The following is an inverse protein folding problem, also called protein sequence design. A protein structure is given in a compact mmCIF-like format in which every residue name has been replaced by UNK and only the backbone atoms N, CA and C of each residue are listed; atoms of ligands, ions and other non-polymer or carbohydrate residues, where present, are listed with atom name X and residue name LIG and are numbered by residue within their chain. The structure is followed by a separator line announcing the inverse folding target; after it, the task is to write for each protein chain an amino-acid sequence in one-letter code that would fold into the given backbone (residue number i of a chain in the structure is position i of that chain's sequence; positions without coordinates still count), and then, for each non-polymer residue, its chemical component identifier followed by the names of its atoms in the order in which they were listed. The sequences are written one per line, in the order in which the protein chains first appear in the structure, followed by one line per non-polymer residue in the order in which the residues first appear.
data_IF_163840239941
#
_entry.id   IF_163840239941
#
_cell.length_a   1.000
_cell.length_b   1.000
_cell.length_c   1.000
_cell.angle_alpha   90.00
_cell.angle_beta   90.00
_cell.angle_gamma   90.00
#
_symmetry.space_group_name_H-M   'P 1'
#
loop_
_entity.id
_entity.type
_entity.pdbx_description
1 polymer ?
#
# COMPACT_ATOMS: atom_id res chain seq x y z
N UNK A 1 4.34 17.68 3.89
CA UNK A 1 3.81 16.75 4.62
C UNK A 1 3.24 16.22 5.70
N UNK A 2 2.43 15.53 5.97
CA UNK A 2 2.06 15.10 7.01
C UNK A 2 2.96 13.74 7.75
N UNK A 3 2.75 13.83 8.56
CA UNK A 3 3.57 12.56 9.28
C UNK A 3 2.79 10.96 8.73
N UNK A 4 1.91 11.34 8.54
CA UNK A 4 1.19 9.95 7.94
C UNK A 4 2.10 9.57 7.15
N UNK A 5 2.66 10.06 5.87
CA UNK A 5 3.53 9.98 4.87
C UNK A 5 4.49 8.73 5.18
N UNK A 6 5.19 9.49 6.18
CA UNK A 6 6.17 8.06 6.62
C UNK A 6 6.03 7.10 7.03
N UNK A 7 4.26 7.12 8.10
CA UNK A 7 4.37 5.88 8.57
C UNK A 7 3.51 4.78 7.42
N UNK A 8 3.20 6.05 6.06
CA UNK A 8 2.81 4.78 5.43
C UNK A 8 3.92 4.19 5.01
N UNK A 9 4.71 4.93 4.41
CA UNK A 9 6.30 4.23 3.74
C UNK A 9 6.59 2.88 4.69
N UNK A 10 6.60 2.95 6.09
CA UNK A 10 6.84 2.09 6.88
C UNK A 10 5.71 0.48 7.09
N UNK A 11 4.39 1.02 6.94
CA UNK A 11 3.66 -0.23 6.91
C UNK A 11 3.92 -0.63 5.64
N UNK A 12 4.12 0.22 4.27
CA UNK A 12 4.53 -0.74 2.95
C UNK A 12 5.93 -1.67 2.70
N UNK A 13 6.79 -1.18 3.78
CA UNK A 13 8.14 -2.10 4.17
C UNK A 13 7.52 -3.09 4.60
N UNK A 14 6.66 -3.09 5.59
CA UNK A 14 6.10 -4.32 6.37
C UNK A 14 5.64 -5.56 5.33
N UNK A 15 5.44 -5.17 3.95
CA UNK A 15 5.08 -6.01 2.98
C UNK A 15 5.91 -7.18 2.93
N UNK A 16 5.95 -8.26 2.81
CA UNK A 16 7.18 -9.09 2.17
C UNK A 16 6.45 -9.06 0.91
N UNK A 17 5.69 -8.74 -0.12
CA UNK A 17 5.31 -8.88 -1.47
C UNK A 17 6.18 -7.39 -1.67
N UNK A 18 6.02 -6.06 -1.32
CA UNK A 18 6.08 -4.70 -1.64
C UNK A 18 7.73 -4.93 -1.55
N UNK A 19 8.18 -5.32 -0.33
CA UNK A 19 9.91 -5.58 -0.11
C UNK A 19 10.04 -6.15 -1.19
N UNK A 20 10.18 -7.18 -2.09
CA UNK A 20 10.38 -7.86 -2.90
C UNK A 20 10.55 -6.35 -4.48
N UNK A 21 9.06 -6.71 -4.41
CA UNK A 21 9.38 -5.37 -5.57
C UNK A 21 10.05 -3.98 -5.30
N UNK A 22 10.75 -3.84 -4.42
CA UNK A 22 11.86 -2.75 -4.50
C UNK A 22 10.97 -1.82 -3.63
N UNK A 23 10.46 -1.60 -2.76
CA UNK A 23 9.98 -0.59 -2.20
C UNK A 23 10.88 0.21 -1.59
N UNK A 24 11.72 -0.64 -0.71
CA UNK A 24 12.86 -0.37 0.21
C UNK A 24 14.03 0.60 -1.19
N UNK A 25 14.23 0.46 -2.15
CA UNK A 25 14.65 1.07 -3.16
C UNK A 25 14.11 2.07 -4.11
N UNK A 26 12.52 2.64 -3.82
CA UNK A 26 12.23 3.42 -4.13
C UNK A 26 11.68 3.47 -6.00
N UNK A 27 11.10 2.13 -6.28
CA UNK A 27 10.83 1.36 -7.42
C UNK A 27 9.82 1.76 -7.56
N UNK A 28 8.68 1.44 -6.72
CA UNK A 28 7.28 2.04 -6.96
C UNK A 28 6.95 3.42 -6.70
N UNK A 29 6.55 4.46 -7.78
CA UNK A 29 6.43 5.61 -7.84
C UNK A 29 5.42 5.81 -6.10
N UNK A 30 5.44 6.77 -6.25
CA UNK A 30 5.10 7.40 -5.26
C UNK A 30 4.92 6.90 -3.73
N UNK A 31 6.18 5.94 -3.42
CA UNK A 31 6.35 6.05 -2.22
C UNK A 31 8.05 5.70 -1.98
N UNK A 32 8.22 6.94 -1.14
CA UNK A 32 9.69 7.02 -0.37
C UNK A 32 10.07 6.89 0.53
N UNK A 33 11.32 6.88 1.45
CA UNK A 33 11.45 6.76 2.47
C UNK A 33 11.32 8.19 3.36
N UNK A 34 10.25 9.40 3.03
CA UNK A 34 10.72 10.14 3.33
C UNK A 34 8.71 10.45 3.18
N UNK A 35 8.70 10.47 1.94
CA UNK A 35 7.07 10.28 1.90
C UNK A 35 6.25 9.78 0.64
N UNK A 36 4.75 9.75 1.11
CA UNK A 36 4.12 8.80 0.39
C UNK A 36 3.21 9.76 -0.28
N UNK A 37 2.98 9.86 -2.01
CA UNK A 37 2.39 10.48 -2.49
C UNK A 37 1.54 9.93 -2.86
N UNK A 38 0.13 9.78 -2.87
CA UNK A 38 -0.70 8.70 -3.24
C UNK A 38 -1.45 8.94 -4.44
N UNK A 39 -1.32 10.23 -4.66
CA UNK A 39 -1.76 10.79 -6.17
C UNK A 39 -0.54 10.02 -7.53
N UNK A 40 0.44 9.84 -6.68
CA UNK A 40 1.45 9.62 -7.78
C UNK A 40 1.00 8.00 -8.18
N UNK A 41 1.20 7.25 -6.84
CA UNK A 41 0.79 6.15 -6.91
C UNK A 41 -0.15 5.62 -7.38
N UNK A 42 -1.35 6.43 -7.50
CA UNK A 42 -2.91 6.25 -7.70
C UNK A 42 -2.86 6.21 -9.39
N UNK A 43 -1.72 7.18 -10.14
CA UNK A 43 -1.68 7.19 -11.40
C UNK A 43 -1.09 6.18 -11.88
N UNK A 44 0.27 6.37 -11.36
CA UNK A 44 0.96 4.82 -12.16
C UNK A 44 0.12 3.55 -11.91
N UNK A 45 -0.51 3.43 -10.51
CA UNK A 45 -0.92 1.75 -10.22
C UNK A 45 -2.05 1.74 -11.35
N UNK A 46 -3.14 2.96 -11.43
CA UNK A 46 -3.95 2.45 -12.70
C UNK A 46 -3.76 2.96 -14.10
N UNK A 47 -2.44 3.47 -14.28
CA UNK A 47 -2.33 4.05 -15.63
C UNK A 47 -1.27 2.94 -16.19
N UNK A 48 -1.53 1.44 -15.93
CA UNK A 48 -0.55 0.68 -16.36
C UNK A 48 0.27 0.10 -15.43
N UNK A 49 1.14 0.54 -14.61
CA UNK A 49 1.69 0.06 -13.92
C UNK A 49 1.77 -1.06 -13.37
N UNK A 50 -0.08 -1.39 -12.76
CA UNK A 50 -0.50 -2.41 -12.38
C UNK A 50 -0.53 -3.66 -12.69
N UNK A 51 -0.47 -3.32 -13.76
CA UNK A 51 -0.06 -4.66 -15.22
C UNK A 51 0.96 -5.61 -14.60
N UNK A 52 1.90 -4.71 -14.07
CA UNK A 52 3.64 -5.56 -13.89
C UNK A 52 3.29 -6.51 -12.84
N UNK A 53 2.13 -6.13 -12.00
CA UNK A 53 2.33 -6.65 -10.30
C UNK A 53 1.06 -7.55 -10.48
N UNK A 54 1.73 -8.78 -9.45
CA UNK A 54 0.43 -9.97 -9.26
C UNK A 54 -0.63 -9.22 -8.53
N UNK A 55 -1.98 -9.82 -8.61
CA UNK A 55 -3.09 -9.86 -8.22
C UNK A 55 -2.67 -9.26 -6.42
N UNK A 56 -2.09 -9.86 -5.72
CA UNK A 56 -2.23 -9.60 -4.83
C UNK A 56 -1.29 -8.34 -4.09
N UNK A 57 -0.07 -8.10 -5.25
CA UNK A 57 0.45 -6.88 -4.78
C UNK A 57 -0.08 -5.58 -5.15
N UNK A 58 -0.52 -5.88 -6.09
CA UNK A 58 -2.01 -4.92 -6.50
C UNK A 58 -2.86 -4.67 -5.64
N UNK A 59 -3.60 -5.36 -4.80
CA UNK A 59 -4.48 -5.39 -3.52
C UNK A 59 -4.09 -4.88 -2.24
N UNK A 60 -2.58 -4.87 -2.11
CA UNK A 60 -1.93 -4.14 -1.14
C UNK A 60 -1.56 -2.61 -1.82
N UNK A 61 -1.57 -2.20 -2.83
CA UNK A 61 -1.06 -0.84 -2.72
C UNK A 61 -2.73 -0.04 -3.02
N UNK A 62 -3.82 -1.06 -3.19
CA UNK A 62 -5.16 -0.70 -3.10
C UNK A 62 -5.10 -0.12 -1.74
N UNK A 63 -4.77 -1.02 -0.85
CA UNK A 63 -4.92 -0.55 0.03
C UNK A 63 -4.39 0.53 1.05
N UNK A 64 -2.96 0.95 0.82
CA UNK A 64 -2.24 1.61 1.13
C UNK A 64 -2.85 2.88 0.74
N UNK A 65 -3.22 2.98 -0.44
CA UNK A 65 -3.65 4.24 -1.22
C UNK A 65 -5.47 4.63 -0.50
N UNK A 66 -6.28 3.26 0.19
CA UNK A 66 -7.33 3.69 1.20
C UNK A 66 -6.87 4.07 2.49
N UNK A 67 -5.68 3.28 3.22
CA UNK A 67 -5.51 3.87 4.30
C UNK A 67 -4.98 5.58 4.42
N UNK A 68 -4.56 5.92 2.89
CA UNK A 68 -3.93 7.06 3.02
C UNK A 68 -5.07 8.30 2.98
N UNK A 69 -5.93 7.76 1.75
CA UNK A 69 -7.37 8.50 1.83
C UNK A 69 -8.58 7.93 1.34
N UNK A 70 -9.44 7.32 2.21
CA UNK A 70 -10.47 6.15 1.92
C UNK A 70 -11.75 7.51 1.06
N UNK A 71 -11.54 8.71 1.21
CA UNK A 71 -12.69 8.91 0.39
C UNK A 71 -12.70 9.18 -0.84
N UNK A 72 -11.09 9.34 -1.28
CA UNK A 72 -10.05 9.73 -2.98
C UNK A 72 -10.04 8.11 -3.21
N UNK A 73 -10.17 6.93 -2.06
CA UNK A 73 -9.39 5.69 -2.73
C UNK A 73 -10.30 4.73 -2.31
N UNK A 74 -11.35 4.53 -3.20
CA UNK A 74 -12.48 3.97 -2.63
C UNK A 74 -12.07 2.24 -3.36
N UNK A 75 -11.34 1.99 -3.64
CA UNK A 75 -11.31 0.65 -4.42
C UNK A 75 -10.75 -0.58 -3.73
N UNK A 76 -9.97 -0.13 -2.60
CA UNK A 76 -10.01 -1.32 -2.01
C UNK A 76 -10.82 -2.79 -1.68
N UNK A 77 -10.82 -3.89 -1.77
CA UNK A 77 -12.18 -4.62 -1.41
C UNK A 77 -11.23 -6.01 -0.68
N UNK A 78 -11.53 -5.44 0.73
CA UNK A 78 -11.01 -6.45 1.74
C UNK A 78 -11.52 -8.50 1.85
N UNK A 79 -12.45 -8.10 1.18
CA UNK A 79 -12.82 -9.55 0.86
C UNK A 79 -12.08 -10.29 0.15
N UNK A 80 -11.71 -9.42 -0.80
CA UNK A 80 -10.80 -10.05 -2.03
C UNK A 80 -9.47 -10.31 -1.60
N UNK A 81 -8.93 -9.39 -1.16
CA UNK A 81 -7.65 -9.52 0.11
C UNK A 81 -7.77 -10.85 0.87
N UNK A 82 -8.75 -10.76 1.53
CA UNK A 82 -8.72 -12.11 2.19
C UNK A 82 -8.73 -13.30 1.78
N UNK A 83 -9.04 -13.33 0.19
CA UNK A 83 -9.31 -14.70 -0.34
C UNK A 83 -7.76 -14.82 -0.94
N UNK A 84 -6.60 -13.53 -1.43
CA UNK A 84 -5.75 -13.60 -2.27
C UNK A 84 -4.13 -13.64 -1.30
N UNK A 85 -4.50 -12.72 -0.19
CA UNK A 85 -3.93 -12.75 0.18
C UNK A 85 -2.39 -13.55 1.30
N UNK A 86 -1.13 -14.36 1.15
CA UNK A 86 -0.85 -15.18 1.63
C UNK A 86 -1.25 -14.40 3.41
N UNK A 87 -0.71 -15.43 4.51
CA UNK A 87 -0.25 -15.27 5.71
C UNK A 87 0.57 -14.37 5.97
N UNK A 88 1.28 -14.42 5.76
CA UNK A 88 2.33 -13.10 5.70
C UNK A 88 2.17 -12.02 5.24
N UNK A 89 1.41 -11.34 4.11
CA UNK A 89 0.71 -10.45 3.61
C UNK A 89 -0.18 -9.60 4.70
N UNK A 90 -0.96 -10.83 4.52
CA UNK A 90 -2.47 -10.69 5.44
C UNK A 90 -2.17 -9.81 6.66
N UNK A 91 -0.78 -10.67 7.44
CA UNK A 91 -0.55 -10.54 8.72
C UNK A 91 -0.27 -8.50 8.71
N UNK A 92 0.94 -8.05 7.76
CA UNK A 92 1.18 -7.05 7.42
C UNK A 92 -0.28 -6.34 7.18
N UNK A 93 -0.80 -6.38 6.66
CA UNK A 93 -1.97 -5.52 6.11
C UNK A 93 -3.24 -5.42 7.38
N UNK A 94 -3.20 -6.31 8.26
CA UNK A 94 -3.38 -6.37 9.55
C UNK A 94 -3.36 -5.10 10.35
N UNK A 95 -1.89 -5.90 10.41
CA UNK A 95 -0.61 -4.75 11.13
C UNK A 95 -1.04 -3.17 10.66
N UNK A 96 -1.26 -3.20 9.69
CA UNK A 96 -1.04 -1.59 8.65
C UNK A 96 -2.27 -1.08 9.26
N UNK A 97 -3.14 -1.87 9.71
CA UNK A 97 -4.79 -1.51 9.47
C UNK A 97 -4.44 -0.81 10.79
N UNK A 98 -4.17 -1.12 12.34
CA UNK A 98 -4.37 -1.41 13.26
C UNK A 98 -3.35 -0.40 13.81
N UNK A 99 -2.19 -0.54 13.30
CA UNK A 99 -1.51 0.72 12.96
C UNK A 99 -1.64 2.36 12.42
N UNK A 100 -2.51 2.16 11.43
CA UNK A 100 -2.89 3.46 10.96
C UNK A 100 -4.26 4.09 11.78
N UNK A 101 -5.00 2.86 12.25
CA UNK A 101 -6.59 3.47 13.51
C UNK A 101 -5.65 3.92 14.46
N UNK A 102 -4.49 3.57 15.37
CA UNK A 102 -3.83 4.21 16.76
C UNK A 102 -3.49 5.53 16.38
N UNK A 103 -3.03 6.03 15.09
CA UNK A 103 -2.80 7.17 14.90
C UNK A 103 -3.69 8.46 14.78
N UNK A 104 -4.93 8.15 15.05
CA UNK A 104 -6.41 8.87 14.83
C UNK A 104 -6.29 9.71 15.93
#
# INVERSE_FOLDING_TARGET
MSKTDEGLYQIACAFPALKYKGVEEGRIPGITPTDFYDLDLAAWLYGGGGGLLSHGEFLILEALLNLCNPQLHDKFNLGEALQTLDPDNMQALLNGIVRTYNRR
#
